data_IF_589525366439
#
_entry.id   IF_589525366439
#
_cell.length_a   1.000
_cell.length_b   1.000
_cell.length_c   1.000
_cell.angle_alpha   90.00
_cell.angle_beta   90.00
_cell.angle_gamma   90.00
#
_symmetry.space_group_name_H-M   'P 1'
#
loop_
_entity.id
_entity.type
_entity.pdbx_description
1 polymer ?
#
# COMPACT_ATOMS: atom_id res chain seq x y z
N UNK A 1 -2.38 9.99 -3.80
CA UNK A 1 -1.12 9.03 -3.69
C UNK A 1 -0.17 9.47 -3.11
N UNK A 2 0.76 9.34 -2.45
CA UNK A 2 2.06 10.29 -2.12
C UNK A 2 3.13 11.12 -2.89
N UNK A 3 3.11 10.64 -4.30
CA UNK A 3 3.53 11.34 -4.96
C UNK A 3 3.18 12.79 -5.48
N UNK A 4 2.04 13.37 -4.99
CA UNK A 4 1.20 14.57 -5.16
C UNK A 4 1.82 15.66 -3.94
N UNK A 5 2.23 15.03 -2.91
CA UNK A 5 3.06 15.68 -1.94
C UNK A 5 4.62 15.64 -2.18
N UNK A 6 5.64 14.48 -2.76
CA UNK A 6 6.47 14.86 -3.19
C UNK A 6 7.07 15.85 -3.88
N UNK A 7 6.25 16.16 -5.21
CA UNK A 7 6.14 16.95 -6.10
C UNK A 7 5.93 18.83 -5.43
N UNK A 8 4.81 18.42 -4.52
CA UNK A 8 4.61 19.60 -4.16
C UNK A 8 5.50 20.21 -2.92
N UNK A 9 6.32 19.26 -2.37
CA UNK A 9 7.98 19.68 -1.62
C UNK A 9 8.48 19.78 -2.07
N UNK A 10 8.69 19.51 -3.22
CA UNK A 10 10.11 19.82 -4.27
C UNK A 10 9.68 21.08 -4.87
N UNK A 11 8.67 21.35 -5.41
CA UNK A 11 8.12 22.79 -6.16
C UNK A 11 8.46 24.20 -5.50
N UNK A 12 8.22 23.80 -4.04
CA UNK A 12 8.54 24.73 -2.41
C UNK A 12 10.24 25.17 -2.32
N UNK A 13 10.59 23.76 -2.62
CA UNK A 13 11.74 23.51 -2.19
C UNK A 13 11.94 22.79 -0.80
N UNK A 14 13.77 22.52 -1.31
CA UNK A 14 13.96 21.77 0.01
C UNK A 14 15.18 22.63 0.69
N UNK A 15 15.41 22.60 2.04
CA UNK A 15 16.36 23.19 2.80
C UNK A 15 17.03 22.49 3.24
N UNK A 16 18.49 22.33 3.21
CA UNK A 16 19.08 21.05 3.97
C UNK A 16 19.54 21.69 5.19
N UNK A 17 19.32 20.58 6.57
CA UNK A 17 20.08 21.24 7.90
C UNK A 17 21.21 20.70 8.01
N UNK A 18 22.10 21.27 8.92
CA UNK A 18 23.71 21.23 9.30
C UNK A 18 23.52 20.14 10.44
N UNK A 19 21.92 20.03 10.83
CA UNK A 19 22.47 18.93 12.36
C UNK A 19 22.19 17.52 12.01
N UNK A 20 23.21 16.97 12.46
CA UNK A 20 23.63 15.48 12.19
C UNK A 20 22.24 14.83 12.97
N UNK A 21 21.48 13.88 12.13
CA UNK A 21 20.21 13.11 12.14
C UNK A 21 20.62 11.97 13.36
N UNK A 22 20.45 11.57 14.49
CA UNK A 22 19.99 10.54 15.46
C UNK A 22 19.20 9.70 14.96
N UNK A 23 19.83 8.31 14.57
CA UNK A 23 19.20 7.03 14.20
C UNK A 23 19.14 5.87 15.06
N UNK A 24 18.10 5.09 15.26
CA UNK A 24 18.47 3.95 15.60
C UNK A 24 18.58 3.02 14.78
N UNK A 25 19.20 2.03 15.62
CA UNK A 25 20.34 1.22 14.69
C UNK A 25 20.35 -0.35 14.85
N UNK A 26 19.96 -1.21 14.22
CA UNK A 26 19.34 -2.25 14.15
C UNK A 26 20.68 -3.24 14.43
N UNK A 27 20.97 -3.82 15.71
CA UNK A 27 22.13 -4.43 16.03
C UNK A 27 22.21 -6.04 16.16
N UNK A 28 20.64 -6.24 16.00
CA UNK A 28 20.58 -7.88 15.77
C UNK A 28 19.18 -8.21 15.49
N UNK A 29 19.28 -9.22 14.56
CA UNK A 29 18.62 -10.06 13.87
C UNK A 29 17.02 -10.06 14.89
N UNK A 30 15.70 -9.21 14.45
CA UNK A 30 14.25 -9.08 15.53
C UNK A 30 13.65 -10.28 14.11
N UNK A 31 12.59 -11.05 14.98
CA UNK A 31 11.31 -11.53 14.62
C UNK A 31 10.27 -11.40 14.57
N UNK A 32 9.55 -10.67 14.55
CA UNK A 32 7.70 -10.74 14.96
C UNK A 32 6.48 -11.70 14.16
N UNK A 33 6.03 -12.29 14.54
CA UNK A 33 5.15 -12.86 14.09
C UNK A 33 3.66 -12.73 14.28
N UNK A 34 2.81 -13.06 13.69
CA UNK A 34 1.36 -12.47 14.24
C UNK A 34 0.79 -13.89 13.71
N UNK A 35 0.04 -14.52 14.92
CA UNK A 35 -0.85 -15.90 14.29
C UNK A 35 -1.85 -16.01 13.79
N UNK A 36 -2.75 -14.66 13.94
CA UNK A 36 -4.22 -14.55 13.47
C UNK A 36 -3.86 -13.85 12.26
N UNK A 37 -2.98 -13.33 11.77
CA UNK A 37 -2.93 -13.18 10.14
C UNK A 37 -2.00 -13.57 9.35
N UNK A 38 -0.83 -14.51 10.34
CA UNK A 38 0.00 -15.36 9.56
C UNK A 38 1.08 -14.33 9.20
N UNK A 39 1.22 -12.80 9.48
CA UNK A 39 1.64 -12.11 8.89
C UNK A 39 3.37 -11.88 9.76
N UNK A 40 4.26 -11.96 9.05
CA UNK A 40 5.74 -11.92 10.03
C UNK A 40 6.86 -10.68 9.70
N UNK A 41 7.36 -10.04 10.47
CA UNK A 41 8.12 -8.67 10.29
C UNK A 41 9.24 -9.54 10.82
N UNK A 42 10.67 -8.93 9.90
CA UNK A 42 12.06 -9.64 10.55
C UNK A 42 13.00 -8.42 9.95
N UNK A 43 13.47 -7.86 11.15
CA UNK A 43 14.08 -6.62 10.60
C UNK A 43 16.04 -7.55 10.86
N UNK A 44 17.02 -6.78 10.34
CA UNK A 44 18.10 -7.16 10.03
C UNK A 44 18.94 -6.26 10.40
N UNK A 45 20.31 -6.14 10.64
CA UNK A 45 21.10 -5.08 10.77
C UNK A 45 21.78 -4.79 9.30
N UNK A 46 21.66 -3.30 9.62
CA UNK A 46 22.30 -2.89 7.73
C UNK A 46 22.91 -1.43 8.19
N UNK A 47 23.38 -0.44 7.31
CA UNK A 47 24.33 0.52 7.72
C UNK A 47 23.11 1.68 6.60
N UNK A 48 21.95 1.13 6.31
CA UNK A 48 21.26 1.98 5.24
C UNK A 48 19.67 1.73 6.08
N UNK A 49 18.49 2.18 5.64
CA UNK A 49 17.49 1.55 5.41
C UNK A 49 17.03 1.08 4.49
N UNK A 50 16.66 0.02 4.15
CA UNK A 50 15.89 -0.69 2.57
C UNK A 50 15.10 -1.55 3.49
N UNK A 51 14.16 -2.39 2.30
CA UNK A 51 12.76 -2.36 2.94
C UNK A 51 12.84 -3.57 1.81
N UNK A 52 11.81 -4.68 2.10
CA UNK A 52 11.54 -5.51 1.20
C UNK A 52 9.95 -6.20 1.60
N UNK A 53 9.48 -6.21 0.99
CA UNK A 53 7.68 -6.69 1.19
C UNK A 53 7.12 -7.79 0.15
N UNK A 54 6.65 -8.75 0.80
CA UNK A 54 6.13 -9.83 0.12
C UNK A 54 4.37 -9.97 0.45
N UNK A 55 3.67 -9.69 -0.52
CA UNK A 55 2.27 -9.79 -0.21
C UNK A 55 1.77 -11.17 -0.39
N UNK A 56 0.46 -11.71 0.20
CA UNK A 56 0.01 -13.29 -0.45
C UNK A 56 -1.41 -12.87 0.14
N UNK A 57 -2.24 -13.08 -0.60
CA UNK A 57 -3.53 -13.09 -0.71
C UNK A 57 -4.05 -14.44 -1.04
N UNK A 58 -5.18 -15.06 -0.23
CA UNK A 58 -5.73 -15.81 -0.88
C UNK A 58 -7.10 -15.66 -2.31
N UNK A 59 -6.40 -15.31 -3.17
CA UNK A 59 -6.85 -14.53 -4.26
C UNK A 59 -6.76 -14.86 -5.50
N UNK A 60 -7.20 -15.31 -6.48
CA UNK A 60 -6.80 -15.75 -7.57
C UNK A 60 -7.10 -14.36 -8.76
N UNK A 61 -6.93 -13.33 -8.38
CA UNK A 61 -6.68 -12.31 -8.79
C UNK A 61 -5.20 -11.55 -8.73
N UNK A 62 -5.50 -11.28 -7.41
CA UNK A 62 -3.85 -11.28 -6.71
C UNK A 62 -3.29 -11.84 -5.98
N UNK A 63 -2.00 -12.71 -7.04
CA UNK A 63 -0.75 -13.82 -6.95
C UNK A 63 0.04 -13.01 -6.00
N UNK A 64 0.33 -13.78 -5.74
CA UNK A 64 1.36 -12.94 -4.48
C UNK A 64 2.80 -12.38 -5.61
N UNK A 65 3.01 -11.08 -4.88
CA UNK A 65 3.66 -10.23 -5.48
C UNK A 65 4.79 -9.44 -3.97
N UNK A 66 5.93 -9.22 -4.80
CA UNK A 66 7.29 -8.42 -3.99
C UNK A 66 7.34 -7.32 -4.41
N UNK A 67 8.04 -6.44 -3.45
CA UNK A 67 8.59 -5.09 -3.91
C UNK A 67 10.04 -4.72 -2.68
N UNK A 68 10.74 -4.17 -3.71
CA UNK A 68 12.23 -3.63 -2.84
C UNK A 68 12.51 -2.53 -2.85
N UNK A 69 12.84 -1.55 -1.72
CA UNK A 69 13.34 -0.04 -1.67
C UNK A 69 14.76 -0.29 -1.29
N UNK A 70 15.38 -0.31 -1.92
CA UNK A 70 17.17 -0.61 -1.87
C UNK A 70 17.45 0.84 -1.02
N UNK A 71 17.08 1.72 -1.50
CA UNK A 71 17.64 2.94 -0.69
C UNK A 71 16.54 3.82 -0.75
N UNK A 72 16.05 4.67 0.32
CA UNK A 72 14.67 5.68 0.94
C UNK A 72 15.08 6.91 -0.14
N UNK A 73 16.18 7.12 -1.14
CA UNK A 73 16.12 8.07 -2.17
C UNK A 73 15.42 7.61 -3.19
N UNK A 74 14.85 6.34 -3.78
CA UNK A 74 14.12 6.07 -5.01
C UNK A 74 12.84 5.77 -4.54
N UNK A 75 12.15 6.32 -3.29
CA UNK A 75 10.93 6.49 -2.77
C UNK A 75 9.86 6.90 -3.94
N UNK A 76 10.58 8.21 -4.36
CA UNK A 76 9.95 8.89 -5.33
C UNK A 76 9.56 8.66 -6.67
N UNK A 77 10.44 7.74 -7.35
CA UNK A 77 10.20 7.50 -8.36
C UNK A 77 9.66 5.66 -8.55
N UNK A 78 10.31 4.81 -7.76
CA UNK A 78 9.63 3.64 -7.52
C UNK A 78 8.41 2.94 -6.28
N UNK A 79 8.15 4.15 -5.41
CA UNK A 79 6.87 3.88 -4.94
C UNK A 79 5.42 4.73 -4.00
N UNK A 80 6.55 5.94 -4.28
CA UNK A 80 5.36 7.21 -4.23
C UNK A 80 3.95 7.49 -5.14
N UNK A 81 3.98 6.79 -6.37
CA UNK A 81 3.05 6.79 -7.17
C UNK A 81 1.82 5.32 -6.65
N UNK A 82 2.06 4.54 -6.21
CA UNK A 82 1.36 3.23 -5.60
C UNK A 82 0.14 3.86 -4.94
N UNK A 83 -0.93 3.03 -5.65
CA UNK A 83 -2.44 3.36 -5.37
C UNK A 83 -2.62 2.67 -4.41
N UNK A 84 -3.76 2.60 -3.01
CA UNK A 84 -4.14 1.69 -1.84
C UNK A 84 -5.02 0.83 -2.79
N UNK A 85 -5.19 -0.44 -2.39
CA UNK A 85 -5.92 -1.37 -2.98
C UNK A 85 -6.98 -1.92 -2.03
N UNK A 86 -8.12 -2.32 -2.41
CA UNK A 86 -9.28 -2.75 -1.51
C UNK A 86 -9.74 -3.86 -2.56
N UNK A 87 -10.29 -5.21 -1.76
CA UNK A 87 -11.30 -6.20 -2.54
C UNK A 87 -13.12 -5.64 -2.69
N UNK A 88 -13.29 -6.26 -3.29
CA UNK A 88 -14.92 -5.59 -3.39
C UNK A 88 -15.66 -6.10 -2.43
N UNK A 89 -15.38 -7.38 -1.95
CA UNK A 89 -15.80 -8.15 -0.74
C UNK A 89 -16.01 -7.42 0.69
N UNK A 90 -14.71 -6.85 0.65
CA UNK A 90 -14.43 -5.86 1.90
C UNK A 90 -15.51 -4.12 1.68
N UNK A 91 -15.51 -4.32 1.10
CA UNK A 91 -16.04 -2.65 0.76
C UNK A 91 -17.16 -2.48 1.26
N UNK A 92 -18.22 -3.59 1.62
CA UNK A 92 -19.96 -2.98 2.03
C UNK A 92 -19.36 -3.34 3.61
N UNK A 93 -18.63 -4.25 4.23
CA UNK A 93 -18.57 -4.45 5.83
C UNK A 93 -17.69 -3.09 6.20
N UNK A 94 -16.61 -2.48 5.30
CA UNK A 94 -15.53 -1.12 5.53
C UNK A 94 -17.01 -0.36 5.54
N UNK A 95 -17.57 0.47 4.43
CA UNK A 95 -18.71 1.71 4.48
C UNK A 95 -19.34 1.35 5.39
N UNK A 96 -20.61 0.30 6.23
CA UNK A 96 -21.12 -0.16 7.20
C UNK A 96 -20.50 0.68 8.32
N UNK A 97 -19.33 0.23 8.82
CA UNK A 97 -18.24 0.88 10.01
C UNK A 97 -17.98 2.29 9.70
N UNK A 98 -18.30 2.65 8.86
CA UNK A 98 -17.98 4.08 8.63
C UNK A 98 -16.44 4.73 8.29
N UNK A 99 -15.81 3.47 7.93
CA UNK A 99 -14.10 3.43 7.34
C UNK A 99 -13.55 3.77 6.24
N UNK A 100 -14.88 3.84 5.10
CA UNK A 100 -14.02 4.37 3.96
C UNK A 100 -14.38 6.15 3.73
N UNK A 101 -13.62 6.92 3.88
CA UNK A 101 -13.65 8.12 4.01
C UNK A 101 -13.32 9.10 2.55
N UNK A 102 -13.06 8.64 1.80
CA UNK A 102 -12.46 9.61 0.66
C UNK A 102 -11.97 8.41 -0.43
N UNK A 103 -12.21 6.89 -0.68
CA UNK A 103 -11.87 6.44 -1.43
C UNK A 103 -12.65 6.06 -2.67
N UNK A 104 -12.10 6.60 -4.26
CA UNK A 104 -13.02 6.07 -5.34
C UNK A 104 -11.81 5.34 -6.15
N UNK A 105 -12.77 5.18 -7.14
CA UNK A 105 -12.08 4.22 -8.48
C UNK A 105 -10.88 5.05 -9.04
N UNK A 106 -10.11 6.38 -8.82
CA UNK A 106 -9.07 6.94 -9.78
C UNK A 106 -8.24 6.59 -8.54
N UNK A 107 -8.38 6.55 -7.59
CA UNK A 107 -7.38 6.78 -6.11
C UNK A 107 -7.02 5.39 -5.38
N UNK A 108 -7.83 4.42 -6.09
CA UNK A 108 -7.51 3.14 -5.24
C UNK A 108 -7.40 1.84 -6.24
N UNK A 109 -7.02 0.89 -6.48
CA UNK A 109 -7.37 -0.49 -7.04
C UNK A 109 -8.38 -1.44 -6.20
N UNK A 110 -9.18 -1.65 -7.37
CA UNK A 110 -10.69 -2.10 -6.40
C UNK A 110 -10.48 -3.58 -7.54
N UNK A 111 -10.35 -4.88 -6.47
CA UNK A 111 -10.10 -6.28 -6.86
C UNK A 111 -11.28 -7.03 -6.66
N UNK A 112 -12.13 -7.14 -7.74
CA UNK A 112 -12.63 -7.94 -7.73
C UNK A 112 -12.62 -9.67 -7.85
N UNK A 113 -12.37 -10.40 -6.93
CA UNK A 113 -11.32 -11.69 -6.89
C UNK A 113 -12.49 -12.68 -6.16
N UNK A 114 -13.58 -12.52 -6.23
CA UNK A 114 -14.99 -13.22 -5.79
C UNK A 114 -16.24 -13.47 -5.95
N UNK A 115 -16.46 -14.33 -7.10
CA UNK A 115 -18.72 -13.98 -7.35
C UNK A 115 -18.93 -13.42 -6.14
N UNK A 116 -19.75 -12.69 -6.17
CA UNK A 116 -20.92 -11.74 -5.58
C UNK A 116 -21.96 -11.48 -6.26
N UNK A 117 -23.52 -11.61 -5.33
CA UNK A 117 -24.41 -11.92 -5.98
C UNK A 117 -24.85 -10.31 -6.64
N UNK A 118 -25.50 -10.07 -7.74
CA UNK A 118 -25.65 -9.03 -8.76
C UNK A 118 -26.11 -7.91 -8.01
N UNK A 119 -26.96 -8.25 -6.79
CA UNK A 119 -28.13 -7.19 -5.72
C UNK A 119 -26.73 -6.47 -4.81
N UNK A 120 -25.97 -7.12 -4.51
CA UNK A 120 -24.90 -6.43 -3.45
C UNK A 120 -23.82 -5.73 -4.23
N UNK A 121 -23.17 -6.06 -5.38
CA UNK A 121 -22.84 -5.92 -6.54
C UNK A 121 -23.22 -4.18 -6.77
N UNK A 122 -25.25 -4.18 -7.13
CA UNK A 122 -25.73 -3.43 -7.56
C UNK A 122 -25.68 -2.35 -6.51
N UNK A 123 -26.22 -2.74 -5.20
CA UNK A 123 -26.15 -1.81 -3.92
C UNK A 123 -24.38 -1.10 -3.75
N UNK A 124 -23.49 -1.99 -4.28
CA UNK A 124 -22.04 -1.24 -4.04
C UNK A 124 -21.92 -0.29 -5.00
N UNK A 125 -22.71 -0.45 -6.19
CA UNK A 125 -22.37 0.52 -7.13
C UNK A 125 -23.50 1.58 -7.18
N UNK A 126 -24.29 1.74 -5.98
CA UNK A 126 -24.91 3.06 -5.97
C UNK A 126 -24.48 3.58 -4.69
N UNK A 127 -24.08 2.99 -3.72
CA UNK A 127 -23.03 3.64 -2.42
C UNK A 127 -22.09 4.65 -3.28
N UNK A 128 -21.66 3.84 -4.01
CA UNK A 128 -20.15 4.23 -4.67
C UNK A 128 -20.17 5.57 -5.46
N UNK A 129 -21.46 5.43 -5.89
CA UNK A 129 -22.23 6.45 -6.87
C UNK A 129 -21.48 6.35 -8.31
N UNK A 130 -21.60 5.20 -8.66
CA UNK A 130 -20.38 4.50 -9.49
C UNK A 130 -21.94 4.02 -10.74
N UNK A 131 -21.56 4.08 -11.91
CA UNK A 131 -21.82 3.00 -13.20
C UNK A 131 -22.38 1.42 -12.80
N UNK A 132 -23.50 0.96 -12.75
CA UNK A 132 -23.82 -0.50 -12.52
C UNK A 132 -23.52 -1.07 -13.64
N UNK A 133 -22.17 -2.17 -13.44
CA UNK A 133 -21.46 -2.73 -14.68
C UNK A 133 -22.06 -4.09 -14.72
N UNK A 134 -22.09 -4.65 -15.47
CA UNK A 134 -22.15 -6.34 -15.76
C UNK A 134 -20.56 -6.85 -15.12
N UNK A 135 -20.63 -6.96 -13.70
CA UNK A 135 -19.23 -7.16 -13.67
C UNK A 135 -19.35 -9.16 -13.54
N UNK A 136 -18.93 -9.71 -14.87
CA UNK A 136 -19.40 -11.07 -14.93
C UNK A 136 -17.49 -11.79 -14.61
N UNK A 137 -16.58 -11.02 -14.69
CA UNK A 137 -15.28 -11.11 -14.85
C UNK A 137 -14.44 -10.95 -13.44
N UNK A 138 -13.90 -11.71 -12.61
CA UNK A 138 -12.78 -11.72 -11.67
C UNK A 138 -11.66 -11.04 -12.68
N UNK A 139 -11.09 -9.58 -11.59
CA UNK A 139 -10.12 -8.92 -12.26
C UNK A 139 -10.23 -7.33 -11.27
N UNK A 140 -9.28 -6.65 -11.92
CA UNK A 140 -9.15 -5.69 -11.54
C UNK A 140 -10.18 -4.55 -11.78
N UNK A 141 -11.19 -3.80 -11.08
CA UNK A 141 -12.24 -3.07 -11.56
C UNK A 141 -11.58 -1.23 -12.09
N UNK A 142 -10.52 -0.97 -12.22
CA UNK A 142 -10.36 0.28 -12.56
C UNK A 142 -10.27 0.69 -13.53
N UNK A 143 -10.29 2.10 -13.71
CA UNK A 143 -10.47 3.02 -14.96
C UNK A 143 -9.28 3.25 -15.51
N UNK A 144 -7.91 2.93 -14.81
CA UNK A 144 -6.94 3.35 -15.08
C UNK A 144 -5.87 2.01 -14.82
N UNK A 145 -4.84 1.87 -15.99
CA UNK A 145 -3.89 0.96 -15.51
C UNK A 145 -2.83 1.07 -14.07
N UNK A 146 -2.83 -0.17 -13.86
CA UNK A 146 -1.65 -0.11 -12.67
C UNK A 146 -0.58 0.56 -13.21
N UNK A 147 0.39 1.56 -12.54
CA UNK A 147 1.47 2.37 -12.25
C UNK A 147 2.83 1.16 -12.56
N UNK A 148 2.44 0.51 -11.67
CA UNK A 148 3.88 -0.92 -11.77
C UNK A 148 2.63 -2.42 -11.51
N UNK A 149 3.29 -3.44 -12.36
CA UNK A 149 3.01 -4.51 -12.01
C UNK A 149 2.73 -5.06 -10.85
N UNK A 150 3.70 -5.03 -10.02
CA UNK A 150 3.71 -5.12 -8.16
C UNK A 150 2.75 -3.86 -7.56
N UNK A 151 1.78 -3.29 -8.11
CA UNK A 151 1.56 -1.78 -7.84
C UNK A 151 0.83 -2.36 -6.16
N UNK A 152 0.16 -3.38 -5.67
CA UNK A 152 -0.05 -3.62 -4.47
C UNK A 152 0.69 -4.16 -3.24
N UNK A 153 2.20 -4.47 -3.84
CA UNK A 153 3.02 -5.06 -2.73
C UNK A 153 3.37 -3.37 -2.81
N UNK A 154 4.35 -2.67 -3.42
CA UNK A 154 4.55 -1.65 -3.55
C UNK A 154 3.77 -0.30 -2.47
N UNK A 155 2.79 -0.83 -2.53
CA UNK A 155 1.38 0.40 -1.51
C UNK A 155 1.92 -0.40 -0.21
N UNK A 156 1.66 -1.86 -0.03
CA UNK A 156 2.33 -1.98 1.53
C UNK A 156 3.67 -1.87 2.04
N UNK A 157 4.87 -1.83 1.35
CA UNK A 157 6.25 -1.03 1.31
C UNK A 157 5.78 0.39 1.86
N UNK A 158 5.13 1.28 1.39
CA UNK A 158 4.78 2.76 1.36
C UNK A 158 4.34 2.46 2.67
N UNK A 159 3.45 2.04 2.74
CA UNK A 159 2.61 1.62 4.56
C UNK A 159 3.24 1.29 5.46
N UNK A 160 4.42 0.31 4.85
CA UNK A 160 5.68 -0.33 6.47
C UNK A 160 6.34 0.96 6.67
N UNK A 161 7.01 1.81 5.77
CA UNK A 161 8.14 3.12 5.51
C UNK A 161 6.94 4.06 6.45
N UNK A 162 5.87 3.90 5.89
CA UNK A 162 5.11 5.30 7.04
C UNK A 162 4.81 4.44 8.38
N UNK A 163 4.57 3.93 8.64
CA UNK A 163 4.08 3.16 9.95
C UNK A 163 5.76 2.92 10.36
N UNK A 164 6.91 2.82 10.08
CA UNK A 164 8.06 2.83 10.83
C UNK A 164 8.70 4.16 11.28
N UNK A 165 8.22 5.45 10.45
CA UNK A 165 8.10 6.31 10.95
C UNK A 165 7.35 7.31 12.10
N UNK A 166 6.90 6.27 12.85
CA UNK A 166 6.06 6.92 13.84
C UNK A 166 6.86 6.73 14.89
N UNK A 167 7.96 5.77 14.56
CA UNK A 167 9.11 5.14 15.65
C UNK A 167 10.13 7.00 15.96
N UNK A 168 9.75 8.06 15.42
CA UNK A 168 10.07 9.60 15.73
C UNK A 168 11.78 9.77 15.27
N UNK A 169 12.63 8.56 15.05
CA UNK A 169 14.00 8.74 14.78
C UNK A 169 14.52 7.74 13.18
N UNK A 170 15.15 7.85 12.25
CA UNK A 170 14.99 7.21 11.26
C UNK A 170 15.57 6.39 11.74
N UNK A 171 15.84 5.22 10.70
CA UNK A 171 16.54 3.83 10.90
C UNK A 171 17.39 3.45 10.31
N UNK A 172 18.31 2.28 10.92
CA UNK A 172 19.38 2.00 10.01
C UNK A 172 19.46 -0.03 10.00
N UNK A 173 18.63 -0.46 8.70
CA UNK A 173 18.52 -1.89 9.04
C UNK A 173 17.66 -2.06 7.83
N UNK A 174 17.68 -3.42 7.86
CA UNK A 174 16.80 -4.09 6.87
C UNK A 174 15.46 -4.57 7.01
#
# INVERSE_FOLDING_TARGET
SAIIYCNKIEEVGIQEQEEEKEYYVVKKRIKVFDPETGSSLIVLPDDELSMDVMIEFNSPVLSNQFASLEHVSAFKSEIAASRTFVFVREILPLLQMNLIKGGDLDNAIVIHDKEMPKEDLDRLADLMNVPRKQVSELGYLNNKPLVYKNEPARHKLLDLLGDLSLIGRPLKGR
#
